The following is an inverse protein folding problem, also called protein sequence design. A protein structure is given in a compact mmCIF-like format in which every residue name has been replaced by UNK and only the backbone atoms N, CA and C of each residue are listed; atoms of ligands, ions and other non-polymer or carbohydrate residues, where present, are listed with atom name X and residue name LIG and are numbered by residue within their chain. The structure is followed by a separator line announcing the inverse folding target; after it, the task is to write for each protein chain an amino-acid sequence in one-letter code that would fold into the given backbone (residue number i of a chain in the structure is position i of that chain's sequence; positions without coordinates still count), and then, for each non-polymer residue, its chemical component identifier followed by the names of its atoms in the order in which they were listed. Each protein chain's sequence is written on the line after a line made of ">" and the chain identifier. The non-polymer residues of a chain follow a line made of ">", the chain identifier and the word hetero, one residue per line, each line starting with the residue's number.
data_IF_450231500212
#
_entry.id   IF_450231500212
#
_cell.length_a   1.000
_cell.length_b   1.000
_cell.length_c   1.000
_cell.angle_alpha   90.00
_cell.angle_beta   90.00
_cell.angle_gamma   90.00
#
_symmetry.space_group_name_H-M   'P 1'
#
loop_
_entity.id
_entity.type
_entity.pdbx_description
1 polymer ?
#
# COMPACT_ATOMS: atom_id res chain seq x y z
N UNK A 1 -3.46 -4.24 17.26
CA UNK A 1 -2.14 -3.98 16.41
C UNK A 1 -1.77 -2.54 16.67
N UNK A 2 -0.90 -2.59 17.23
CA UNK A 2 0.35 -1.47 16.92
C UNK A 2 0.53 -0.20 16.22
N UNK A 3 0.63 1.22 16.69
CA UNK A 3 0.83 1.99 15.37
C UNK A 3 1.68 1.82 14.33
N UNK A 4 3.23 1.15 14.64
CA UNK A 4 4.17 0.89 14.59
C UNK A 4 4.10 -0.59 13.53
N UNK A 5 3.36 -1.55 13.90
CA UNK A 5 2.51 -2.30 13.01
C UNK A 5 1.86 -2.70 12.06
N UNK A 6 1.07 -1.06 12.04
CA UNK A 6 0.45 -0.86 10.89
C UNK A 6 1.08 0.09 9.69
N UNK A 7 1.74 0.86 10.15
CA UNK A 7 2.79 1.45 9.24
C UNK A 7 3.79 0.69 8.57
N UNK A 8 3.73 -0.85 9.10
CA UNK A 8 4.96 -1.72 8.66
C UNK A 8 4.16 -2.61 7.48
N UNK A 9 3.26 -3.06 8.08
CA UNK A 9 1.69 -3.44 7.61
C UNK A 9 1.47 -2.45 6.34
N UNK A 10 1.41 -1.60 6.40
CA UNK A 10 0.95 -0.77 4.95
C UNK A 10 2.19 -0.17 3.82
N UNK A 11 3.58 -0.30 4.53
CA UNK A 11 4.75 -0.32 3.56
C UNK A 11 4.80 -1.62 2.63
N UNK A 12 4.41 -2.78 3.64
CA UNK A 12 4.78 -3.97 2.45
C UNK A 12 4.14 -4.25 1.75
N UNK A 13 2.70 -3.65 1.79
CA UNK A 13 1.66 -3.85 0.72
C UNK A 13 1.84 -2.88 -0.37
N UNK A 14 2.39 -1.76 0.01
CA UNK A 14 3.26 -0.69 -1.17
C UNK A 14 3.72 -1.50 -1.82
N UNK A 15 4.75 -1.70 -1.15
CA UNK A 15 6.57 -2.62 -1.63
C UNK A 15 5.40 -3.58 -2.65
N UNK A 16 5.02 -4.78 -1.82
CA UNK A 16 4.82 -5.69 -2.95
C UNK A 16 3.85 -5.29 -4.36
N UNK A 17 3.14 -4.57 -4.19
CA UNK A 17 2.10 -3.66 -5.31
C UNK A 17 3.39 -3.11 -6.29
N UNK A 18 4.01 -2.41 -5.82
CA UNK A 18 5.16 -1.93 -6.41
C UNK A 18 6.13 -3.07 -7.33
N UNK A 19 6.37 -3.78 -6.62
CA UNK A 19 7.23 -4.94 -7.34
C UNK A 19 6.48 -5.84 -8.19
N UNK A 20 4.90 -5.69 -7.87
CA UNK A 20 4.22 -6.66 -8.64
C UNK A 20 4.21 -5.80 -10.59
N UNK A 21 3.56 -4.51 -10.22
CA UNK A 21 3.68 -3.13 -11.23
C UNK A 21 5.07 -3.32 -12.35
N UNK A 22 6.48 -3.39 -11.31
CA UNK A 22 7.46 -3.60 -12.18
C UNK A 22 7.75 -5.39 -12.80
N UNK A 23 7.75 -6.24 -12.56
CA UNK A 23 7.36 -7.15 -12.91
C UNK A 23 6.68 -7.37 -14.41
N UNK A 24 5.71 -7.06 -13.50
CA UNK A 24 4.84 -6.76 -15.16
C UNK A 24 5.23 -5.98 -16.44
N UNK A 25 5.56 -4.59 -16.22
CA UNK A 25 6.42 -3.81 -17.14
C UNK A 25 7.70 -4.17 -17.59
N UNK A 26 8.37 -4.62 -17.03
CA UNK A 26 9.67 -5.54 -17.48
C UNK A 26 9.79 -6.92 -18.18
N UNK A 27 8.76 -7.43 -18.24
CA UNK A 27 8.30 -8.91 -18.81
C UNK A 27 7.16 -8.31 -19.64
N UNK A 28 6.51 -7.73 -19.75
CA UNK A 28 4.83 -7.71 -20.41
C UNK A 28 3.98 -8.31 -20.15
N UNK A 29 3.84 -8.65 -18.66
CA UNK A 29 3.21 -9.93 -17.82
C UNK A 29 1.57 -9.01 -18.25
N UNK A 30 0.66 -9.34 -18.47
CA UNK A 30 -0.73 -9.32 -18.30
C UNK A 30 -1.38 -9.60 -17.00
N UNK A 31 -1.43 -8.87 -16.18
CA UNK A 31 -2.13 -8.29 -14.89
C UNK A 31 -3.44 -8.94 -14.66
N UNK A 32 -4.37 -9.48 -14.75
CA UNK A 32 -6.10 -9.83 -14.92
C UNK A 32 -6.13 -8.45 -13.87
N UNK A 33 -7.82 -7.82 -14.30
CA UNK A 33 -8.47 -7.21 -14.12
C UNK A 33 -9.28 -7.35 -11.91
N UNK A 34 -8.88 -8.81 -11.63
CA UNK A 34 -9.24 -8.81 -9.99
C UNK A 34 -7.25 -8.00 -9.76
N UNK A 35 -6.81 -8.57 -10.22
CA UNK A 35 -5.01 -8.18 -9.59
C UNK A 35 -4.92 -7.26 -9.64
N UNK A 36 -5.29 -5.96 -10.64
CA UNK A 36 -5.38 -4.39 -10.38
C UNK A 36 -6.44 -4.08 -9.93
N UNK A 37 -7.49 -4.78 -9.31
CA UNK A 37 -7.97 -4.16 -8.28
C UNK A 37 -7.45 -4.55 -6.70
N UNK A 38 -7.12 -5.70 -6.89
CA UNK A 38 -6.61 -6.08 -5.36
C UNK A 38 -5.60 -4.96 -5.11
N UNK A 39 -4.08 -4.59 -6.64
CA UNK A 39 -2.98 -3.70 -6.15
C UNK A 39 -4.08 -2.21 -6.10
N UNK A 40 -5.15 -1.86 -6.60
CA UNK A 40 -5.30 -0.63 -5.99
C UNK A 40 -6.17 -0.46 -4.55
N UNK A 41 -7.05 -1.72 -4.01
CA UNK A 41 -7.61 -1.80 -2.67
C UNK A 41 -6.03 -1.84 -1.80
N UNK A 42 -5.11 -2.45 -1.97
CA UNK A 42 -3.49 -2.38 -1.09
C UNK A 42 -3.41 -0.61 -0.88
N UNK A 43 -3.26 -0.03 -2.06
CA UNK A 43 -2.75 0.95 -2.13
C UNK A 43 -3.76 2.42 -1.56
N UNK A 44 -5.08 2.14 -1.43
CA UNK A 44 -5.86 2.83 -1.19
C UNK A 44 -5.58 2.76 0.57
N UNK A 45 -5.61 1.90 0.77
CA UNK A 45 -5.42 1.32 2.75
C UNK A 45 -4.16 1.89 3.08
N UNK A 46 -2.90 1.54 2.12
CA UNK A 46 -1.84 1.73 2.77
C UNK A 46 -1.64 3.06 2.84
N UNK A 47 -2.42 3.95 1.80
CA UNK A 47 -2.45 5.96 2.02
C UNK A 47 -3.22 5.94 3.38
N UNK A 48 -4.21 5.71 3.27
CA UNK A 48 -5.12 5.74 4.65
C UNK A 48 -4.45 5.30 5.75
N UNK A 49 -3.77 4.63 5.77
CA UNK A 49 -2.95 4.27 7.27
C UNK A 49 -1.38 5.22 7.16
N UNK A 50 -1.04 5.70 6.10
CA UNK A 50 -0.03 6.78 6.67
C UNK A 50 -0.46 7.87 6.94
N UNK A 51 -2.01 8.44 5.92
CA UNK A 51 -2.76 9.56 6.36
C UNK A 51 -3.11 10.02 7.67
N UNK A 52 -3.70 8.59 8.45
CA UNK A 52 -3.84 8.27 9.72
C UNK A 52 -2.72 8.59 10.79
N UNK A 53 -1.91 8.14 10.56
CA UNK A 53 -0.58 8.55 11.68
C UNK A 53 0.23 9.89 11.18
N UNK A 54 0.36 10.33 9.99
CA UNK A 54 0.60 11.77 9.90
C UNK A 54 -0.38 12.55 10.73
N UNK A 55 -1.40 12.57 10.68
CA UNK A 55 -2.79 13.41 11.43
C UNK A 55 -2.45 13.49 12.66
N UNK A 56 -2.30 11.84 12.95
CA UNK A 56 -2.65 11.51 14.54
C UNK A 56 -1.10 12.25 15.28
N UNK A 57 -0.22 12.56 14.20
CA UNK A 57 1.25 13.00 15.01
C UNK A 57 1.02 14.52 14.93
N UNK A 58 -0.19 15.66 14.02
CA UNK A 58 -0.14 16.45 14.22
C UNK A 58 -1.56 17.44 15.30
N UNK A 59 -2.01 16.26 15.91
CA UNK A 59 -3.38 16.91 16.28
C UNK A 59 -2.63 17.16 17.68
N UNK A 60 -3.75 18.40 18.33
CA UNK A 60 -3.78 19.13 19.52
C UNK A 60 -3.37 18.01 20.61
N UNK A 61 -2.40 18.11 21.35
CA UNK A 61 -2.28 17.03 22.71
C UNK A 61 -3.27 18.04 24.20
#
# INVERSE_FOLDING_TARGET
>A
MSPLSRQDWARMNLEQVRDQLLDAAAFGKYLPPEQLEHAAGKIAEGLRVFQELTSDRDGPG
#
